data_IF_553551522678
#
_entry.id   IF_553551522678
#
_cell.length_a   1.000
_cell.length_b   1.000
_cell.length_c   1.000
_cell.angle_alpha   90.00
_cell.angle_beta   90.00
_cell.angle_gamma   90.00
#
_symmetry.space_group_name_H-M   'P 1'
#
loop_
_entity.id
_entity.type
_entity.pdbx_description
1 polymer ?
#
# COMPACT_ATOMS: atom_id res chain seq x y z
N UNK A 1 -1.69 2.46 17.93
CA UNK A 1 -2.20 1.32 17.07
C UNK A 1 -2.62 1.63 15.87
N UNK A 2 -2.24 1.31 14.69
CA UNK A 2 -2.32 1.56 13.40
C UNK A 2 -2.92 0.71 12.34
N UNK A 3 -4.30 0.25 11.68
CA UNK A 3 -4.69 -0.71 10.96
C UNK A 3 -4.22 -0.21 9.57
N UNK A 4 -4.08 -0.95 8.39
CA UNK A 4 -3.79 -0.92 7.05
C UNK A 4 -4.88 -1.41 6.19
N UNK A 5 -5.66 -1.19 5.37
CA UNK A 5 -6.31 -1.64 4.84
C UNK A 5 -6.41 -1.62 2.92
N UNK A 6 -6.11 -2.96 2.83
CA UNK A 6 -6.16 -3.43 1.74
C UNK A 6 -7.15 -3.75 0.83
N UNK A 7 -7.52 -3.62 -0.67
CA UNK A 7 -8.83 -3.96 -1.53
C UNK A 7 -9.03 -5.50 -1.19
N UNK A 8 -9.80 -5.56 -1.66
CA UNK A 8 -10.42 -7.10 -1.81
C UNK A 8 -9.79 -7.80 -3.27
N UNK A 9 -9.88 -9.15 -3.58
CA UNK A 9 -9.25 -9.37 -4.86
C UNK A 9 -7.71 -8.26 -4.88
N UNK A 10 -6.87 -9.30 -3.70
CA UNK A 10 -5.51 -8.01 -3.64
C UNK A 10 -4.22 -8.36 -4.72
N UNK A 11 -3.99 -7.22 -5.32
CA UNK A 11 -3.03 -6.98 -6.34
C UNK A 11 -1.82 -6.50 -5.83
N UNK A 12 -0.19 -6.72 -6.59
CA UNK A 12 0.70 -6.14 -6.13
C UNK A 12 0.68 -4.93 -5.96
N UNK A 13 0.16 -4.10 -6.24
CA UNK A 13 0.12 -2.65 -5.66
C UNK A 13 -0.65 -2.17 -4.32
N UNK A 14 -1.89 -2.85 -4.02
CA UNK A 14 -2.10 -2.69 -2.71
C UNK A 14 -1.07 -3.61 -1.82
N UNK A 15 -1.10 -4.75 -2.02
CA UNK A 15 -0.15 -5.37 -0.72
C UNK A 15 1.21 -5.12 -0.88
N UNK A 16 1.90 -4.64 -1.59
CA UNK A 16 3.17 -4.10 -1.85
C UNK A 16 3.15 -2.76 -1.30
N UNK A 17 2.17 -1.93 -1.25
CA UNK A 17 1.96 -0.59 -0.67
C UNK A 17 1.94 -0.88 1.06
N UNK A 18 0.83 -1.60 1.33
CA UNK A 18 0.43 -1.94 2.40
C UNK A 18 1.54 -2.43 3.28
N UNK A 19 2.30 -3.86 2.80
CA UNK A 19 3.41 -3.80 3.58
C UNK A 19 4.90 -3.25 3.47
N UNK A 20 5.09 -2.36 2.62
CA UNK A 20 5.48 -1.11 2.29
C UNK A 20 5.89 -0.15 3.83
N UNK A 21 4.38 -0.10 3.89
CA UNK A 21 3.80 0.62 4.74
C UNK A 21 4.01 0.36 6.29
N UNK A 22 3.57 -0.82 6.27
CA UNK A 22 3.58 -1.54 7.86
C UNK A 22 4.65 -1.48 8.11
N UNK A 23 6.30 -1.89 7.49
CA UNK A 23 7.62 -2.39 7.65
C UNK A 23 8.59 -0.29 8.10
N UNK A 24 7.62 0.43 7.19
CA UNK A 24 8.13 1.72 7.89
C UNK A 24 7.33 1.82 9.07
N UNK A 25 6.35 2.00 9.64
CA UNK A 25 5.52 1.65 10.75
C UNK A 25 6.44 1.43 11.91
N UNK A 26 6.44 0.16 11.18
CA UNK A 26 6.85 -0.99 13.01
C UNK A 26 8.50 -0.06 12.69
N UNK A 27 9.44 0.24 11.90
CA UNK A 27 10.27 0.98 11.95
C UNK A 27 10.78 2.25 12.98
N UNK A 28 9.41 2.87 12.89
CA UNK A 28 9.14 3.96 14.23
C UNK A 28 8.32 3.42 15.39
N UNK A 29 8.18 1.88 15.63
CA UNK A 29 7.58 1.50 16.96
C UNK A 29 6.33 1.44 17.20
N UNK A 30 5.95 1.42 16.05
CA UNK A 30 4.06 1.62 15.70
C UNK A 30 3.51 0.45 16.04
N UNK A 31 2.81 -0.19 16.71
CA UNK A 31 2.17 -1.04 16.81
C UNK A 31 0.84 -0.98 15.40
N UNK A 32 1.08 -1.93 14.96
CA UNK A 32 0.32 -1.72 13.26
C UNK A 32 0.47 -3.12 12.64
N UNK A 33 -0.83 -3.12 11.99
CA UNK A 33 -0.96 -4.60 11.40
C UNK A 33 -1.87 -4.33 10.10
N UNK A 34 -1.88 -5.16 8.45
CA UNK A 34 -2.57 -5.67 7.25
C UNK A 34 -4.04 -5.89 7.21
N UNK A 35 -4.67 -5.68 7.06
CA UNK A 35 -6.18 -6.10 6.66
C UNK A 35 -6.63 -6.03 5.27
N UNK A 36 -6.71 -7.39 4.93
CA UNK A 36 -7.49 -7.86 3.59
C UNK A 36 -8.52 -8.40 3.94
N UNK A 37 -9.63 -8.21 2.76
CA UNK A 37 -10.90 -9.44 2.91
C UNK A 37 -10.57 -10.65 2.74
N UNK A 38 -9.48 -10.69 1.34
CA UNK A 38 -9.50 -11.84 0.80
C UNK A 38 -8.10 -12.08 0.89
N UNK A 39 -8.12 -13.97 0.42
CA UNK A 39 -6.29 -14.06 1.01
C UNK A 39 -5.44 -13.61 -0.07
N UNK A 40 -4.40 -13.53 0.71
CA UNK A 40 -2.89 -12.97 -0.48
C UNK A 40 -2.17 -14.39 -1.21
N UNK A 41 -2.35 -13.73 -2.61
CA UNK A 41 -1.79 -14.68 -3.15
C UNK A 41 -0.43 -14.59 -2.84
N UNK A 42 -0.21 -16.17 -3.37
CA UNK A 42 1.17 -16.72 -2.51
C UNK A 42 2.32 -16.20 -3.30
N UNK A 43 2.53 -15.62 -5.14
CA UNK A 43 2.84 -14.80 -4.87
C UNK A 43 3.54 -14.04 -4.61
N UNK A 44 3.10 -13.07 -3.49
CA UNK A 44 3.15 -12.25 -2.47
C UNK A 44 3.21 -12.68 -1.77
N UNK A 45 3.59 -13.75 -1.10
CA UNK A 45 3.99 -14.19 0.19
C UNK A 45 5.12 -13.45 0.84
N UNK A 46 5.87 -13.27 0.00
CA UNK A 46 7.42 -12.53 0.66
C UNK A 46 7.18 -11.51 1.04
N UNK A 47 6.20 -10.57 0.45
CA UNK A 47 5.73 -9.19 1.44
C UNK A 47 5.36 -9.28 3.30
N UNK A 48 5.17 -10.42 3.56
CA UNK A 48 5.17 -10.86 4.85
C UNK A 48 5.00 -10.25 5.88
N UNK A 49 4.06 -8.98 5.66
CA UNK A 49 3.03 -8.07 6.50
C UNK A 49 2.26 -9.18 7.46
N UNK A 50 2.77 -7.88 8.81
CA UNK A 50 1.65 -8.95 9.87
C UNK A 50 0.02 -9.37 9.69
N UNK A 51 -0.77 -9.97 9.11
CA UNK A 51 -2.07 -10.11 8.79
C UNK A 51 -2.85 -9.50 10.19
N UNK A 52 -3.89 -8.60 10.03
CA UNK A 52 -4.45 -8.96 11.93
C UNK A 52 -5.21 -9.35 12.09
N UNK A 53 -5.22 -9.87 13.02
CA UNK A 53 -6.53 -11.20 13.80
C UNK A 53 -7.16 -10.73 14.90
N UNK A 54 -7.49 -9.10 15.17
CA UNK A 54 -7.95 -8.42 16.06
C UNK A 54 -7.80 -8.62 17.41
N UNK A 55 -6.02 -8.34 17.54
CA UNK A 55 -5.37 -8.13 18.66
C UNK A 55 -4.91 -7.21 18.88
N UNK A 56 -5.79 -5.84 18.59
CA UNK A 56 -5.72 -4.24 19.22
C UNK A 56 -7.42 -3.56 18.47
N UNK A 57 -7.48 -2.67 19.28
CA UNK A 57 -8.31 -1.91 18.73
C UNK A 57 -7.53 -0.61 17.88
N UNK A 58 -7.77 -0.80 16.71
CA UNK A 58 -7.09 0.46 15.81
C UNK A 58 -7.56 1.75 16.18
N UNK A 59 -6.36 2.77 16.52
CA UNK A 59 -6.71 4.11 16.58
C UNK A 59 -6.85 5.13 15.60
N UNK A 60 -5.92 4.29 14.44
CA UNK A 60 -6.03 5.15 13.17
C UNK A 60 -6.27 4.23 12.03
N UNK A 61 -6.66 4.34 11.33
CA UNK A 61 -7.18 3.48 10.04
C UNK A 61 -6.93 4.03 8.74
N UNK A 62 -5.62 3.48 8.27
CA UNK A 62 -4.83 3.77 6.71
C UNK A 62 -5.58 2.75 5.54
N UNK A 63 -5.85 3.52 4.55
CA UNK A 63 -6.12 2.93 3.14
C UNK A 63 -5.26 2.74 2.05
N UNK A 64 -4.36 2.23 1.63
CA UNK A 64 -3.88 2.45 0.56
C UNK A 64 -4.47 1.67 -0.77
N UNK A 65 -4.16 2.32 -1.96
CA UNK A 65 -4.42 1.80 -3.53
C UNK A 65 -5.84 1.13 -2.92
N UNK A 66 -6.87 1.88 -2.75
CA UNK A 66 -8.70 1.92 -2.99
C UNK A 66 -9.05 2.86 -3.37
N UNK A 67 -9.72 2.88 -4.20
CA UNK A 67 -10.43 3.92 -5.33
C UNK A 67 -11.85 4.19 -4.19
N UNK A 68 -12.39 3.42 -3.75
CA UNK A 68 -13.80 3.76 -3.15
C UNK A 68 -14.08 2.53 -2.35
N UNK A 69 -15.32 2.64 -1.45
CA UNK A 69 -15.53 1.86 -0.27
C UNK A 69 -16.20 0.05 -0.75
N UNK A 70 -16.60 -0.25 -1.63
CA UNK A 70 -17.20 -1.26 -2.30
C UNK A 70 -15.99 -2.03 -2.32
N UNK A 71 -14.62 -1.47 -2.93
CA UNK A 71 -13.39 -2.16 -3.03
C UNK A 71 -12.68 -2.94 -1.61
N UNK A 72 -13.36 -2.72 -0.52
CA UNK A 72 -12.77 -3.22 0.82
C UNK A 72 -13.09 -4.91 0.90
N UNK A 73 -14.25 -4.95 0.28
CA UNK A 73 -14.93 -6.50 0.45
C UNK A 73 -15.46 -6.63 1.88
N UNK A 74 -15.95 -7.46 2.51
CA UNK A 74 -16.61 -7.75 3.74
C UNK A 74 -16.42 -8.97 4.65
N UNK A 75 -14.97 -9.68 4.00
CA UNK A 75 -14.60 -10.77 4.74
C UNK A 75 -13.76 -10.42 6.21
N UNK A 76 -13.55 -10.94 6.76
CA UNK A 76 -12.16 -10.70 8.20
C UNK A 76 -12.24 -9.42 9.04
N UNK A 77 -13.56 -8.96 8.98
CA UNK A 77 -14.05 -7.57 9.76
C UNK A 77 -13.80 -6.63 9.34
N UNK A 78 -13.35 -6.90 8.38
CA UNK A 78 -13.44 -5.40 6.78
C UNK A 78 -14.62 -4.86 6.95
N UNK A 79 -15.58 -5.02 6.97
CA UNK A 79 -16.71 -4.12 7.31
C UNK A 79 -17.06 -2.88 8.31
N UNK A 80 -16.59 -3.46 9.56
CA UNK A 80 -16.60 -2.90 10.94
C UNK A 80 -15.42 -1.66 10.75
N UNK A 81 -14.05 -1.95 10.13
CA UNK A 81 -12.94 -0.75 10.06
C UNK A 81 -13.28 0.07 8.93
N UNK A 82 -13.76 -0.38 8.19
CA UNK A 82 -13.58 0.05 6.55
C UNK A 82 -15.29 1.19 6.91
N UNK A 83 -15.64 1.61 7.73
CA UNK A 83 -16.93 2.24 8.09
C UNK A 83 -16.03 3.27 8.13
N UNK A 84 -15.16 3.60 8.89
CA UNK A 84 -14.33 5.06 9.01
C UNK A 84 -13.03 4.96 8.92
N UNK A 85 -12.49 5.90 7.25
CA UNK A 85 -10.64 5.91 7.13
C UNK A 85 -10.42 7.04 7.24
N UNK A 86 -9.17 7.30 8.50
CA UNK A 86 -8.95 8.56 8.78
C UNK A 86 -7.96 9.09 7.57
N UNK A 87 -7.37 8.10 6.65
CA UNK A 87 -6.22 8.35 5.77
C UNK A 87 -6.58 7.50 4.23
N UNK A 88 -6.74 8.11 3.24
CA UNK A 88 -6.11 6.98 1.98
C UNK A 88 -5.36 7.88 1.36
N UNK A 89 -4.39 6.77 0.73
CA UNK A 89 -3.30 6.69 -0.26
C UNK A 89 -3.40 6.34 -1.46
N UNK A 90 -3.81 6.89 -2.11
CA UNK A 90 -3.87 6.63 -3.63
C UNK A 90 -3.95 7.30 -5.30
N UNK A 91 -3.88 6.03 -6.07
CA UNK A 91 -3.27 6.95 -7.76
C UNK A 91 -4.79 6.87 -8.41
N UNK A 92 -6.13 6.30 -8.18
CA UNK A 92 -6.82 6.17 -8.32
C UNK A 92 -7.33 7.57 -9.07
N UNK A 93 -7.45 8.34 -10.11
CA UNK A 93 -8.17 9.50 -10.79
C UNK A 93 -10.16 9.38 -10.54
N UNK A 94 -10.45 8.42 -10.29
CA UNK A 94 -11.77 8.18 -9.43
C UNK A 94 -11.97 7.89 -8.28
N UNK A 95 -11.11 8.28 -7.39
CA UNK A 95 -11.31 7.74 -5.71
C UNK A 95 -12.15 8.75 -5.54
N UNK A 96 -13.44 8.11 -4.30
CA UNK A 96 -14.28 8.34 -4.20
C UNK A 96 -14.76 9.47 -3.15
N UNK A 97 -13.14 10.12 -2.61
CA UNK A 97 -13.25 10.61 -1.07
C UNK A 97 -13.96 10.12 -0.22
N UNK A 98 -13.68 9.03 0.27
CA UNK A 98 -14.29 8.47 1.27
C UNK A 98 -13.20 8.12 2.70
N UNK A 99 -12.38 9.01 2.65
CA UNK A 99 -11.54 9.13 3.65
C UNK A 99 -11.97 10.20 4.03
N UNK A 100 -11.92 10.90 5.74
CA UNK A 100 -11.06 12.09 5.99
C UNK A 100 -10.37 12.82 5.02
N UNK A 101 -8.92 12.43 5.29
CA UNK A 101 -7.96 12.71 4.40
C UNK A 101 -7.84 11.93 3.31
N UNK A 102 -7.16 12.59 2.13
CA UNK A 102 -7.08 11.46 0.68
C UNK A 102 -5.77 12.03 -0.01
N UNK A 103 -4.80 11.21 0.48
CA UNK A 103 -3.16 11.96 -0.38
C UNK A 103 -3.54 10.96 -2.10
N UNK A 104 -3.66 11.44 -2.98
CA UNK A 104 -4.14 11.18 -4.34
C UNK A 104 -2.95 12.05 -5.37
N UNK A 105 -2.75 11.16 -6.00
CA UNK A 105 -2.06 11.88 -7.79
C UNK A 105 -2.93 11.04 -8.94
N UNK A 106 -3.57 11.19 -9.22
CA UNK A 106 -3.81 10.21 -10.49
C UNK A 106 -3.45 10.58 -11.82
N UNK A 107 -2.21 10.96 -11.65
CA UNK A 107 -1.18 11.13 -12.43
C UNK A 107 0.28 9.83 -12.59
N UNK A 108 0.09 9.42 -10.99
CA UNK A 108 0.92 8.45 -10.66
C UNK A 108 0.31 7.19 -10.91
N UNK A 109 1.20 6.04 -11.89
CA UNK A 109 1.09 4.66 -12.34
C UNK A 109 0.88 3.59 -11.31
N UNK A 110 1.48 3.85 -10.01
CA UNK A 110 0.79 3.10 -9.15
C UNK A 110 0.75 4.06 -7.30
N UNK A 111 0.45 3.18 -6.89
CA UNK A 111 -0.37 3.91 -5.30
C UNK A 111 1.64 3.77 -4.29
N UNK A 112 2.48 3.10 -5.39
CA UNK A 112 3.80 2.59 -4.82
C UNK A 112 4.51 3.99 -5.03
N UNK A 113 4.39 4.55 -5.87
CA UNK A 113 5.13 5.81 -6.45
C UNK A 113 4.65 7.08 -4.97
N UNK A 114 3.31 6.85 -4.16
CA UNK A 114 3.29 7.77 -3.53
C UNK A 114 3.52 7.44 -2.01
N UNK A 115 3.49 5.79 -1.93
CA UNK A 115 4.18 5.27 -0.60
C UNK A 115 6.13 5.51 -0.67
N UNK A 116 6.09 5.77 -1.57
CA UNK A 116 7.65 5.43 -1.66
C UNK A 116 8.30 6.79 -1.09
N UNK A 117 7.44 8.44 -1.50
CA UNK A 117 7.32 9.69 -1.09
C UNK A 117 7.34 9.70 0.32
N UNK A 118 5.75 8.98 0.56
CA UNK A 118 5.47 9.33 2.05
C UNK A 118 6.41 8.56 3.25
N UNK A 119 7.64 7.72 2.78
CA UNK A 119 8.14 6.80 3.51
C UNK A 119 9.81 7.38 3.37
N UNK A 120 9.85 8.63 2.34
CA UNK A 120 11.18 9.17 2.79
C UNK A 120 10.75 9.77 3.78
N UNK A 121 9.44 10.82 3.28
CA UNK A 121 9.12 12.19 4.31
C UNK A 121 8.99 12.05 5.81
N UNK A 122 8.30 10.42 5.85
CA UNK A 122 8.93 10.16 7.41
C UNK A 122 9.82 9.94 8.23
N UNK A 123 10.82 10.00 7.27
CA UNK A 123 12.58 9.82 7.62
C UNK A 123 12.75 7.91 7.87
N UNK A 124 12.16 7.46 7.20
CA UNK A 124 12.34 5.81 7.22
C UNK A 124 13.05 5.56 5.89
N UNK A 125 14.11 4.73 6.59
CA UNK A 125 14.95 4.34 5.33
C UNK A 125 14.45 3.15 4.56
N UNK A 126 14.77 3.43 3.13
CA UNK A 126 13.74 2.37 2.07
C UNK A 126 14.78 0.99 2.71
N UNK A 127 14.23 -0.10 3.06
CA UNK A 127 15.34 -1.18 3.34
C UNK A 127 14.73 -1.92 1.66
N UNK A 128 15.38 -2.93 1.83
CA UNK A 128 15.53 -3.72 0.16
C UNK A 128 14.29 -4.56 0.39
N UNK A 129 13.78 -4.57 1.89
CA UNK A 129 11.94 -5.67 1.37
C UNK A 129 11.43 -4.29 1.73
N UNK A 130 11.55 -3.09 1.73
CA UNK A 130 10.43 -2.25 1.67
C UNK A 130 10.71 -2.21 -0.12
N UNK A 131 12.13 -1.70 -0.65
CA UNK A 131 12.14 -1.65 -1.70
C UNK A 131 11.42 -2.75 -2.50
N UNK A 132 11.42 -4.45 -2.32
CA UNK A 132 10.59 -5.03 -3.29
C UNK A 132 9.56 -4.96 -2.85
N UNK A 133 9.14 -4.52 -2.08
CA UNK A 133 7.20 -4.71 -1.75
C UNK A 133 6.72 -3.26 -2.86
N UNK A 134 7.41 -2.20 -2.72
CA UNK A 134 6.97 -0.56 -3.82
C UNK A 134 7.20 -1.18 -5.06
N UNK A 135 8.20 -1.62 -5.07
CA UNK A 135 8.74 -2.17 -6.76
C UNK A 135 7.28 -3.56 -7.13
N UNK A 136 7.63 -4.15 -6.34
CA UNK A 136 5.94 -5.20 -6.63
C UNK A 136 5.06 -4.16 -7.18
N UNK A 137 4.91 -3.25 -6.28
CA UNK A 137 3.63 -2.57 -6.77
C UNK A 137 3.64 -1.71 -8.48
N UNK A 138 4.58 -1.37 -8.54
CA UNK A 138 4.91 -0.65 -9.51
C UNK A 138 5.27 -1.43 -10.81
N UNK A 139 5.63 -2.90 -10.65
CA UNK A 139 5.42 -3.73 -11.62
C UNK A 139 4.17 -4.32 -12.19
N UNK A 140 3.65 -4.56 -11.42
CA UNK A 140 2.15 -5.29 -11.62
C UNK A 140 1.24 -3.89 -11.80
N UNK A 141 1.39 -2.83 -11.37
CA UNK A 141 0.04 -1.48 -12.24
C UNK A 141 0.68 -1.49 -13.82
N UNK A 142 1.60 -1.03 -13.75
CA UNK A 142 2.66 -0.88 -15.07
C UNK A 142 2.65 -2.13 -16.28
N UNK A 143 2.46 -3.15 -15.74
CA UNK A 143 2.53 -3.95 -16.70
C UNK A 143 3.75 -4.18 -16.83
N UNK A 144 4.76 -4.73 -15.94
CA UNK A 144 6.42 -4.41 -16.45
C UNK A 144 6.92 -3.14 -17.26
N UNK A 145 6.29 -2.15 -16.62
CA UNK A 145 6.32 -0.52 -17.39
C UNK A 145 6.03 -0.40 -19.04
N UNK A 146 5.21 -1.12 -19.15
CA UNK A 146 4.75 -1.65 -20.87
C UNK A 146 3.57 -0.60 -20.58
N UNK A 147 2.37 -0.35 -19.80
CA UNK A 147 0.87 0.56 -20.16
C UNK A 147 1.45 1.59 -20.17
N UNK A 148 0.74 2.52 -20.84
CA UNK A 148 0.61 3.62 -21.00
C UNK A 148 0.44 5.05 -19.67
N UNK A 149 0.61 4.65 -18.64
CA UNK A 149 0.72 5.15 -17.12
C UNK A 149 1.48 5.30 -16.64
N UNK A 150 2.83 4.45 -17.18
CA UNK A 150 3.98 4.56 -17.26
C UNK A 150 4.64 5.69 -17.76
N UNK A 151 5.58 6.38 -16.09
CA UNK A 151 5.48 7.58 -16.46
C UNK A 151 7.46 8.31 -16.50
N UNK A 152 8.04 9.12 -16.87
CA UNK A 152 9.12 9.00 -15.70
C UNK A 152 9.18 9.13 -15.00
N UNK A 153 8.68 9.73 -13.79
CA UNK A 153 8.73 9.59 -11.93
C UNK A 153 8.83 7.87 -11.57
N UNK A 154 7.86 7.22 -12.76
CA UNK A 154 7.94 5.64 -12.20
C UNK A 154 9.38 5.14 -12.30
N UNK A 155 9.98 5.24 -13.78
CA UNK A 155 11.37 5.13 -13.63
C UNK A 155 11.99 5.42 -12.68
N UNK A 156 12.02 6.89 -12.71
CA UNK A 156 13.20 7.31 -11.11
C UNK A 156 13.04 6.45 -10.01
N UNK A 157 11.39 6.53 -9.35
CA UNK A 157 10.97 5.71 -7.95
C UNK A 157 11.67 4.23 -8.56
N UNK A 158 11.59 3.39 -9.28
CA UNK A 158 12.16 2.26 -9.50
C UNK A 158 13.82 1.92 -9.66
N UNK A 159 13.95 3.19 -10.50
CA UNK A 159 15.68 3.28 -10.04
C UNK A 159 16.11 3.05 -8.69
N UNK A 160 15.97 3.68 -7.66
CA UNK A 160 16.03 4.22 -5.79
C UNK A 160 15.73 3.37 -5.72
N UNK A 161 14.55 2.49 -6.28
CA UNK A 161 14.03 1.07 -5.53
C UNK A 161 15.35 0.09 -5.78
N UNK A 162 15.74 0.04 -7.34
CA UNK A 162 16.93 -0.96 -7.55
C UNK A 162 18.28 -0.69 -6.55
N UNK A 163 18.59 0.86 -6.29
CA UNK A 163 19.53 1.19 -5.94
C UNK A 163 19.43 0.95 -4.57
N UNK A 164 18.34 0.92 -3.73
CA UNK A 164 18.07 0.19 -2.08
C UNK A 164 18.57 -1.07 -2.30
N UNK A 165 18.20 -1.59 -3.07
CA UNK A 165 18.84 -2.78 -3.11
C UNK A 165 17.47 -4.36 -3.44
N UNK A 166 16.17 -3.73 -3.89
CA UNK A 166 15.66 -4.47 -4.29
C UNK A 166 15.68 -5.65 -5.26
N UNK A 167 15.08 -6.93 -4.84
CA UNK A 167 15.15 -7.82 -6.16
C UNK A 167 14.10 -7.71 -7.28
N UNK A 168 14.60 -7.38 -8.47
CA UNK A 168 14.00 -7.08 -9.81
C UNK A 168 13.53 -8.51 -10.60
#
# INVERSE_FOLDING_TARGET
>A
NILILCHKNPDGDTIGCGSALYCALKALDKNVAVLCSDAIPNRYAFTNAHMFKGEFEPQTVVAVDVASVQLFGENNGMTQFSRHVDLCIDHHAGNSGYADFTLLNGSAAAAAELLYEVINAMGVAITPHIADCLYTGLATDTGCFRFSSTTANTHIVAAKLIEAGCHV
#
